data_IF_175507391422
#
_entry.id   IF_175507391422
#
_cell.length_a   1.000
_cell.length_b   1.000
_cell.length_c   1.000
_cell.angle_alpha   90.00
_cell.angle_beta   90.00
_cell.angle_gamma   90.00
#
_symmetry.space_group_name_H-M   'P 1'
#
loop_
_entity.id
_entity.type
_entity.pdbx_description
1 polymer ?
#
# COMPACT_ATOMS: atom_id res chain seq x y z
N UNK A 1 25.99 -15.51 20.71
CA UNK A 1 26.14 -14.99 19.26
C UNK A 1 25.57 -13.31 18.76
N UNK A 2 26.17 -12.40 18.84
CA UNK A 2 25.37 -10.93 18.60
C UNK A 2 24.83 -10.85 17.18
N UNK A 3 23.58 -10.92 17.26
CA UNK A 3 23.26 -10.91 15.60
C UNK A 3 23.61 -9.20 15.32
N UNK A 4 23.65 -8.02 16.15
CA UNK A 4 23.61 -6.82 16.06
C UNK A 4 24.79 -6.46 15.75
N UNK A 5 26.18 -7.16 15.67
CA UNK A 5 27.35 -7.02 16.02
C UNK A 5 27.83 -7.47 14.37
N UNK A 6 27.00 -8.11 13.59
CA UNK A 6 27.09 -8.28 12.16
C UNK A 6 27.53 -7.37 11.49
N UNK A 7 28.24 -6.94 10.15
CA UNK A 7 28.30 -6.00 9.42
C UNK A 7 26.91 -5.83 8.98
N UNK A 8 26.88 -4.22 8.68
CA UNK A 8 25.54 -3.92 7.77
C UNK A 8 24.98 -4.71 7.07
N UNK A 9 25.85 -5.29 5.83
CA UNK A 9 25.49 -5.88 4.64
C UNK A 9 24.33 -7.07 4.88
N UNK A 10 25.15 -8.13 5.90
CA UNK A 10 24.19 -9.28 6.68
C UNK A 10 23.22 -9.06 7.25
N UNK A 11 23.10 -7.62 8.35
CA UNK A 11 21.30 -7.40 8.28
C UNK A 11 20.91 -7.13 7.33
N UNK A 12 20.93 -6.17 6.35
CA UNK A 12 20.62 -5.74 5.50
C UNK A 12 20.19 -7.38 4.47
N UNK A 13 20.70 -8.10 4.01
CA UNK A 13 20.28 -9.16 3.55
C UNK A 13 19.36 -10.25 4.80
N UNK A 14 19.42 -10.16 5.89
CA UNK A 14 18.68 -10.82 6.63
C UNK A 14 17.50 -10.46 6.73
N UNK A 15 16.97 -9.17 6.87
CA UNK A 15 15.93 -8.34 6.95
C UNK A 15 14.92 -8.28 5.73
N UNK A 16 15.83 -8.59 4.30
CA UNK A 16 14.75 -9.38 3.07
C UNK A 16 14.57 -10.16 2.99
N UNK A 17 15.13 -11.61 3.89
CA UNK A 17 14.36 -12.60 4.19
C UNK A 17 13.17 -12.58 5.10
N UNK A 18 13.34 -11.99 6.27
CA UNK A 18 12.19 -11.72 7.07
C UNK A 18 10.98 -11.64 6.68
N UNK A 19 10.05 -12.48 7.00
CA UNK A 19 8.55 -12.05 6.74
C UNK A 19 8.21 -11.00 7.57
N UNK A 20 7.25 -10.06 7.28
CA UNK A 20 6.60 -8.82 8.29
C UNK A 20 6.83 -9.69 9.45
N UNK A 21 5.78 -10.83 9.65
CA UNK A 21 5.11 -10.83 11.43
C UNK A 21 6.78 -11.28 11.88
N UNK A 22 8.04 -11.41 11.54
CA UNK A 22 8.97 -11.71 12.24
C UNK A 22 9.80 -10.74 12.27
N UNK A 23 10.04 -9.52 11.32
CA UNK A 23 10.25 -8.29 11.94
C UNK A 23 9.44 -7.25 12.81
N UNK A 24 8.36 -7.68 13.05
CA UNK A 24 7.49 -7.27 13.79
C UNK A 24 7.83 -8.07 15.39
N UNK A 25 8.03 -8.86 15.36
CA UNK A 25 8.18 -9.80 16.70
C UNK A 25 10.22 -8.90 16.91
N UNK A 26 10.80 -9.08 16.22
CA UNK A 26 12.05 -8.73 16.25
C UNK A 26 12.25 -7.57 16.58
N UNK A 27 11.72 -6.17 16.82
CA UNK A 27 11.14 -5.10 17.06
C UNK A 27 10.75 -5.34 18.64
N UNK A 28 10.05 -6.22 19.55
CA UNK A 28 10.04 -6.46 20.31
C UNK A 28 10.66 -6.83 21.14
N UNK A 29 12.13 -7.41 20.88
CA UNK A 29 12.92 -7.93 21.18
C UNK A 29 13.70 -6.76 22.18
N UNK A 30 14.11 -5.59 21.98
CA UNK A 30 14.66 -4.76 22.28
C UNK A 30 15.38 -3.55 21.29
N UNK A 31 15.04 -2.42 22.11
CA UNK A 31 15.54 -1.00 21.08
C UNK A 31 16.11 -0.89 20.28
N UNK A 32 17.39 -2.18 20.12
CA UNK A 32 18.52 -1.74 19.11
C UNK A 32 17.66 -2.47 18.17
N UNK A 33 17.40 -3.67 18.34
CA UNK A 33 16.63 -4.13 17.75
C UNK A 33 14.86 -3.31 16.76
N UNK A 34 14.50 -2.85 17.70
CA UNK A 34 13.65 -1.51 17.06
C UNK A 34 14.00 -0.47 15.96
N UNK A 35 15.51 -0.09 16.30
CA UNK A 35 16.09 0.45 15.39
C UNK A 35 16.65 -0.10 14.18
N UNK A 36 16.88 -1.54 14.56
CA UNK A 36 17.86 -2.01 13.16
C UNK A 36 16.51 -2.35 12.09
N UNK A 37 15.15 -2.36 12.52
CA UNK A 37 14.19 -3.08 11.48
C UNK A 37 13.72 -1.60 11.15
N UNK A 38 13.56 -0.55 12.08
CA UNK A 38 13.25 0.86 11.66
C UNK A 38 13.90 1.72 10.21
N UNK A 39 15.06 1.33 10.57
CA UNK A 39 15.89 1.85 10.01
C UNK A 39 16.50 1.38 8.83
N UNK A 40 16.82 0.17 8.87
CA UNK A 40 16.93 -0.55 7.50
C UNK A 40 15.80 -0.74 6.32
N UNK A 41 16.16 -0.58 4.99
CA UNK A 41 15.18 -0.31 4.01
C UNK A 41 14.07 -1.95 4.35
N UNK A 42 13.55 -1.96 3.95
CA UNK A 42 12.42 -2.92 4.20
C UNK A 42 12.53 -3.79 3.32
N UNK A 43 13.13 -3.22 1.99
CA UNK A 43 13.12 -4.09 0.57
C UNK A 43 12.68 -3.17 -0.66
N UNK A 44 12.76 -3.91 -1.47
CA UNK A 44 11.99 -3.74 -2.52
C UNK A 44 11.04 -4.84 -2.54
N UNK A 45 9.49 -4.53 -3.27
CA UNK A 45 8.32 -5.58 -3.09
C UNK A 45 8.20 -5.72 -4.51
N UNK A 46 7.74 -6.34 -5.52
CA UNK A 46 7.53 -6.41 -6.83
C UNK A 46 5.64 -5.69 -6.86
N UNK A 47 5.35 -6.22 -5.92
CA UNK A 47 3.66 -5.25 -5.62
C UNK A 47 3.32 -4.95 -4.15
N UNK A 48 2.58 -4.04 -4.04
CA UNK A 48 1.64 -3.52 -3.08
C UNK A 48 0.36 -3.33 -4.02
N UNK A 49 -1.16 -3.81 -2.45
CA UNK A 49 -2.02 -3.47 -3.30
C UNK A 49 -3.45 -2.52 -1.97
N UNK A 50 -3.98 -1.73 -2.64
CA UNK A 50 -4.87 -1.62 -1.76
C UNK A 50 -6.30 -1.71 -2.34
N UNK A 51 -6.77 -2.42 -1.49
CA UNK A 51 -8.93 -3.24 -2.32
C UNK A 51 -9.58 -2.55 -1.56
N UNK A 52 -10.35 -2.22 -1.71
CA UNK A 52 -11.59 -1.68 -1.47
C UNK A 52 -12.83 -2.28 -1.27
N UNK A 53 -13.49 -2.80 -0.59
CA UNK A 53 -14.97 -3.59 -1.23
C UNK A 53 -16.05 -3.34 0.00
N UNK A 54 -17.04 -3.22 -0.24
CA UNK A 54 -18.32 -2.96 0.23
C UNK A 54 -18.49 -4.65 0.77
N UNK A 55 -18.88 -4.13 2.56
CA UNK A 55 -19.62 -5.77 2.25
C UNK A 55 -20.91 -5.83 2.24
N UNK A 56 -20.89 -6.99 2.14
CA UNK A 56 -22.34 -7.40 0.92
C UNK A 56 -23.46 -7.72 2.20
N UNK A 57 -23.45 -7.60 3.62
CA UNK A 57 -23.87 -7.19 4.62
C UNK A 57 -24.76 -6.31 4.97
N UNK A 58 -23.77 -5.17 4.21
CA UNK A 58 -24.12 -3.60 4.50
C UNK A 58 -23.59 -3.00 5.62
N UNK A 59 -22.46 -3.90 6.44
CA UNK A 59 -21.38 -3.23 7.28
C UNK A 59 -20.87 -2.01 6.78
N UNK A 60 -19.71 -1.59 7.67
CA UNK A 60 -18.87 -1.04 6.87
C UNK A 60 -17.52 -1.09 6.09
N UNK A 61 -17.73 -0.34 5.04
CA UNK A 61 -16.12 -1.09 4.31
C UNK A 61 -15.11 -1.25 4.65
N UNK A 62 -14.54 -2.40 3.90
CA UNK A 62 -13.42 -2.92 4.40
C UNK A 62 -12.04 -2.52 3.04
N UNK A 63 -11.14 -2.47 4.09
CA UNK A 63 -9.66 -1.92 3.33
C UNK A 63 -8.82 -2.81 3.38
N UNK A 64 -8.50 -3.83 2.37
CA UNK A 64 -7.37 -4.85 2.27
C UNK A 64 -6.38 -4.72 2.15
N UNK A 65 -5.14 -3.85 2.26
CA UNK A 65 -3.32 -3.97 2.16
C UNK A 65 -2.67 -4.91 2.04
N UNK A 66 -2.04 -5.36 1.05
CA UNK A 66 -1.44 -6.72 0.43
C UNK A 66 0.18 -6.04 -0.15
N UNK A 67 0.96 -6.47 0.52
CA UNK A 67 2.18 -6.40 0.66
C UNK A 67 3.29 -7.78 -0.46
N UNK A 68 3.82 -7.45 -1.13
CA UNK A 68 4.30 -8.79 -1.81
C UNK A 68 3.50 -9.68 -1.79
N UNK A 69 2.17 -9.69 -1.91
CA UNK A 69 1.36 -10.56 -2.68
C UNK A 69 0.98 -11.87 -1.31
N UNK A 70 1.42 -11.45 -0.60
CA UNK A 70 0.46 -12.02 0.93
C UNK A 70 -0.78 -11.44 1.37
N UNK A 71 -1.52 -12.49 2.11
CA UNK A 71 -2.86 -11.74 2.84
C UNK A 71 -2.43 -10.77 3.49
N UNK A 72 -3.43 -9.61 3.28
CA UNK A 72 -3.20 -8.29 3.75
C UNK A 72 -4.28 -8.14 4.90
N UNK A 73 -3.92 -7.19 5.53
CA UNK A 73 -4.48 -6.76 6.85
C UNK A 73 -6.06 -6.63 6.21
N UNK A 74 -7.03 -7.09 6.89
CA UNK A 74 -8.54 -6.80 6.75
C UNK A 74 -8.66 -5.24 7.83
N UNK A 75 -9.20 -4.53 7.39
CA UNK A 75 -9.52 -3.20 8.52
C UNK A 75 -10.72 -1.89 8.01
N UNK A 76 -11.32 -2.33 9.10
CA UNK A 76 -12.41 -0.80 8.62
C UNK A 76 -11.88 0.31 8.54
N UNK A 77 -12.20 1.04 7.70
CA UNK A 77 -11.34 3.08 7.98
C UNK A 77 -10.40 3.20 8.76
N UNK A 78 -10.93 3.44 10.17
CA UNK A 78 -10.33 3.77 11.86
C UNK A 78 -9.18 2.81 11.62
N UNK A 79 -9.87 1.63 11.81
CA UNK A 79 -8.43 0.46 11.68
C UNK A 79 -7.28 0.54 11.14
N UNK A 80 -7.61 0.78 9.40
CA UNK A 80 -6.92 1.02 8.69
C UNK A 80 -5.78 2.03 9.10
N UNK A 81 -6.26 3.36 8.84
CA UNK A 81 -4.74 4.36 9.93
C UNK A 81 -4.14 3.55 10.89
N UNK A 82 -5.34 3.20 11.69
CA UNK A 82 -3.85 2.27 12.70
C UNK A 82 -3.11 1.44 12.35
N UNK A 83 -3.52 0.63 11.38
CA UNK A 83 -2.92 -0.70 10.61
C UNK A 83 -1.94 -0.10 9.84
N UNK A 84 -2.09 0.96 8.75
CA UNK A 84 -1.41 1.65 8.05
C UNK A 84 0.15 2.63 9.60
N UNK A 85 -0.44 3.55 10.17
CA UNK A 85 0.22 3.79 11.19
C UNK A 85 1.58 2.89 11.89
N UNK A 86 0.97 1.36 12.15
CA UNK A 86 1.58 0.58 12.26
C UNK A 86 2.43 0.08 11.22
N UNK A 87 2.41 -0.49 10.05
CA UNK A 87 3.02 -0.54 8.59
C UNK A 87 3.90 0.21 8.32
N UNK A 88 3.96 1.64 8.73
CA UNK A 88 4.57 2.57 8.69
C UNK A 88 6.10 2.94 9.66
N UNK A 89 5.74 2.46 10.80
CA UNK A 89 6.48 2.47 12.09
C UNK A 89 7.33 1.34 12.04
N UNK A 90 6.55 -0.08 11.12
CA UNK A 90 7.57 -0.94 10.50
C UNK A 90 8.43 -0.59 9.56
N UNK A 91 8.26 -0.10 8.20
CA UNK A 91 8.98 0.01 7.20
C UNK A 91 9.08 1.49 6.91
N UNK A 92 10.46 2.15 7.12
CA UNK A 92 10.22 3.24 5.96
C UNK A 92 11.23 2.78 4.88
N UNK A 93 11.25 3.47 4.19
CA UNK A 93 11.54 3.41 2.43
C UNK A 93 11.29 1.85 1.86
N UNK A 94 9.49 1.39 2.00
CA UNK A 94 9.47 0.56 0.94
C UNK A 94 9.23 1.34 -0.23
N UNK A 95 10.02 0.04 -1.26
CA UNK A 95 9.71 0.70 -2.63
C UNK A 95 8.98 -0.51 -3.10
N UNK A 96 7.93 0.11 -4.33
CA UNK A 96 7.42 -0.84 -4.91
C UNK A 96 7.21 -0.83 -6.66
N UNK A 97 7.81 -2.04 -7.35
CA UNK A 97 7.85 -2.26 -8.75
C UNK A 97 6.34 -1.44 -9.18
N UNK A 98 5.35 -2.23 -8.57
CA UNK A 98 3.96 -1.85 -8.96
C UNK A 98 2.94 -1.68 -7.56
N UNK A 99 2.46 -0.42 -7.74
CA UNK A 99 1.18 -0.93 -6.41
C UNK A 99 -0.30 -0.30 -7.36
N UNK A 100 -1.40 -1.04 -7.14
CA UNK A 100 -2.35 -1.06 -7.25
C UNK A 100 -3.46 -0.85 -6.35
N UNK A 101 -4.39 0.43 -6.50
CA UNK A 101 -5.80 0.79 -5.63
C UNK A 101 -6.85 0.56 -6.42
N UNK A 102 -7.35 -0.19 -6.22
CA UNK A 102 -9.14 -0.68 -6.61
C UNK A 102 -9.93 -0.34 -5.55
N UNK A 103 -10.95 0.48 -6.25
CA UNK A 103 -11.54 1.28 -5.30
C UNK A 103 -13.17 0.99 -5.54
N UNK A 104 -13.80 0.71 -4.52
CA UNK A 104 -15.17 0.45 -4.36
C UNK A 104 -15.81 1.46 -5.13
N UNK A 105 -17.62 1.39 -5.30
CA UNK A 105 -18.28 2.15 -7.01
C UNK A 105 -18.74 4.19 -5.61
N UNK A 106 -17.95 3.70 -4.39
CA UNK A 106 -18.57 5.16 -3.55
C UNK A 106 -17.45 5.83 -2.68
N UNK A 107 -16.33 4.94 -2.81
CA UNK A 107 -14.99 5.48 -2.06
C UNK A 107 -14.42 6.67 -2.89
N UNK A 108 -14.04 8.25 -2.45
CA UNK A 108 -12.87 9.11 -3.16
C UNK A 108 -11.62 8.63 -2.51
N UNK A 109 -10.65 8.05 -3.58
CA UNK A 109 -9.18 7.83 -3.38
C UNK A 109 -8.63 8.67 -3.06
N UNK A 110 -8.91 9.90 -3.20
CA UNK A 110 -7.63 11.16 -3.08
C UNK A 110 -7.01 11.02 -1.85
N UNK A 111 -7.31 10.77 -0.91
CA UNK A 111 -6.69 10.81 0.67
C UNK A 111 -5.85 9.55 0.71
N UNK A 112 -6.05 8.16 0.39
CA UNK A 112 -5.28 7.49 -0.11
C UNK A 112 -4.39 7.33 -0.80
N UNK A 113 -4.63 7.69 -2.17
CA UNK A 113 -3.42 8.04 -3.23
C UNK A 113 -2.53 8.95 -2.49
N UNK A 114 -3.39 10.16 -2.31
CA UNK A 114 -1.97 11.24 -1.80
C UNK A 114 -0.86 10.53 -0.97
N UNK A 115 -2.01 10.05 0.35
CA UNK A 115 -1.01 9.01 1.33
C UNK A 115 0.17 8.27 0.82
N UNK A 116 -0.55 7.24 -0.02
CA UNK A 116 0.68 6.48 -0.63
C UNK A 116 1.60 6.97 -1.13
N UNK A 117 1.68 8.03 -2.08
CA UNK A 117 2.39 8.42 -3.08
C UNK A 117 3.61 9.44 -2.13
N UNK A 118 3.35 9.85 -0.79
CA UNK A 118 3.90 10.89 0.22
C UNK A 118 4.90 9.53 0.63
N UNK A 119 4.12 8.43 0.92
CA UNK A 119 5.11 7.68 2.00
C UNK A 119 5.75 6.52 1.42
N UNK A 120 5.65 6.27 0.37
CA UNK A 120 6.45 4.80 -0.09
C UNK A 120 6.71 5.60 -1.91
N UNK A 121 7.90 4.93 -1.88
CA UNK A 121 8.33 4.61 -3.00
C UNK A 121 8.10 4.14 -4.48
N UNK A 122 7.18 4.29 -5.34
CA UNK A 122 5.84 3.66 -5.76
C UNK A 122 6.54 4.31 -7.91
N UNK A 123 7.20 2.76 -8.51
CA UNK A 123 7.72 3.11 -9.21
C UNK A 123 6.18 3.08 -10.91
N UNK A 124 5.42 2.34 -10.40
CA UNK A 124 4.24 2.53 -11.08
C UNK A 124 2.95 2.37 -10.32
N UNK A 125 2.33 3.26 -10.15
CA UNK A 125 0.67 3.23 -9.70
C UNK A 125 0.13 2.82 -11.03
N UNK A 126 -0.76 2.06 -10.25
CA UNK A 126 -2.09 1.34 -11.32
C UNK A 126 -3.10 1.99 -10.34
N UNK A 127 -4.77 2.11 -11.63
CA UNK A 127 -5.53 2.64 -10.67
C UNK A 127 -6.79 1.60 -11.68
N UNK A 128 -7.82 1.01 -10.57
CA UNK A 128 -8.82 0.80 -11.69
C UNK A 128 -9.60 1.62 -10.92
N UNK A 129 -10.86 2.21 -12.05
CA UNK A 129 -11.81 3.31 -11.90
C UNK A 129 -13.16 2.28 -12.60
N UNK A 130 -14.08 2.68 -11.42
CA UNK A 130 -15.62 2.33 -12.03
C UNK A 130 -16.43 3.75 -12.48
N UNK A 131 -15.97 4.39 -11.72
CA UNK A 131 -16.97 5.84 -12.28
C UNK A 131 -16.16 7.03 -12.39
N UNK A 132 -16.84 8.03 -13.42
CA UNK A 132 -16.46 9.21 -13.75
C UNK A 132 -15.74 10.63 -12.72
N UNK A 133 -16.29 10.57 -11.17
CA UNK A 133 -16.03 11.23 -10.18
C UNK A 133 -14.42 10.21 -9.50
N UNK A 134 -14.40 9.33 -9.68
CA UNK A 134 -12.75 8.64 -9.49
C UNK A 134 -11.76 9.07 -10.24
N UNK A 135 -12.08 8.84 -11.93
CA UNK A 135 -10.97 9.19 -12.87
C UNK A 135 -10.70 10.73 -12.80
N UNK A 136 -11.94 11.71 -12.47
CA UNK A 136 -11.34 13.16 -11.99
C UNK A 136 -10.42 13.35 -10.75
N UNK A 137 -10.63 12.91 -9.59
CA UNK A 137 -9.99 12.62 -8.49
C UNK A 137 -8.24 12.23 -8.77
N UNK A 138 -8.31 10.79 -9.57
CA UNK A 138 -6.76 10.50 -10.01
C UNK A 138 -6.14 11.23 -10.68
N UNK A 139 -6.96 11.76 -11.81
CA UNK A 139 -6.40 12.31 -12.92
C UNK A 139 -5.72 13.61 -12.39
N UNK A 140 -6.59 14.66 -10.67
CA UNK A 140 -5.62 15.77 -10.05
C UNK A 140 -4.46 15.09 -9.52
N UNK A 141 -4.28 13.69 -8.45
CA UNK A 141 -3.48 13.22 -7.93
C UNK A 141 -2.10 13.31 -8.69
N UNK A 142 -2.50 12.64 -9.92
CA UNK A 142 -1.10 12.72 -11.61
C UNK A 142 -0.80 13.57 -11.76
N UNK A 143 -1.63 15.06 -11.86
CA UNK A 143 -1.34 16.47 -11.85
C UNK A 143 -0.60 16.87 -10.74
N UNK A 144 -0.54 16.71 -9.35
CA UNK A 144 -0.27 17.16 -8.40
C UNK A 144 0.99 16.31 -8.06
N UNK A 145 1.43 14.93 -8.94
CA UNK A 145 2.36 14.60 -8.64
C UNK A 145 3.42 14.15 -9.45
N UNK A 146 3.85 14.94 -10.34
CA UNK A 146 4.32 14.56 -12.02
C UNK A 146 5.74 13.43 -11.73
N UNK A 147 6.00 13.43 -10.53
CA UNK A 147 7.37 12.53 -10.89
C UNK A 147 7.29 10.85 -10.48
N UNK A 148 5.94 10.56 -10.36
CA UNK A 148 5.65 8.98 -10.44
C UNK A 148 5.31 8.75 -11.62
N UNK A 149 5.18 7.46 -12.16
CA UNK A 149 4.80 6.97 -13.29
C UNK A 149 3.51 6.68 -12.73
N UNK A 150 2.28 6.54 -14.01
CA UNK A 150 1.07 5.83 -13.50
C UNK A 150 0.69 4.79 -14.69
N UNK A 151 -0.37 4.23 -14.40
CA UNK A 151 -1.14 3.60 -15.72
C UNK A 151 -2.44 3.65 -15.22
N UNK A 152 -3.55 3.63 -15.64
CA UNK A 152 -5.18 3.66 -15.28
C UNK A 152 -5.81 2.65 -16.12
N UNK A 153 -6.79 1.85 -15.38
CA UNK A 153 -7.14 1.03 -16.05
C UNK A 153 -8.66 1.48 -15.90
N UNK A 154 -9.39 1.56 -16.93
CA UNK A 154 -10.60 2.16 -16.70
C UNK A 154 -11.67 0.89 -17.29
N UNK A 155 -12.61 0.68 -16.02
CA UNK A 155 -13.50 -0.51 -16.34
C UNK A 155 -14.79 -0.23 -17.03
N UNK A 156 -14.63 -1.17 -18.34
CA UNK A 156 -15.84 -0.47 -18.58
C UNK A 156 -17.42 -1.00 -18.48
N UNK A 157 -17.59 -1.07 -17.03
CA UNK A 157 -19.04 -0.92 -16.83
C UNK A 157 -19.30 0.46 -16.48
N UNK A 158 -18.19 1.22 -16.96
CA UNK A 158 -18.77 3.12 -16.88
C UNK A 158 -19.57 3.39 -17.96
N UNK A 159 -19.43 2.51 -18.92
CA UNK A 159 -20.64 2.88 -20.41
C UNK A 159 -21.06 2.18 -20.55
N UNK A 160 -22.88 2.73 -19.87
CA UNK A 160 -23.47 2.01 -20.16
C UNK A 160 -23.94 2.33 -21.65
N UNK A 161 -23.82 1.17 -23.37
CA UNK A 161 -23.57 1.41 -23.95
C UNK A 161 -24.84 2.23 -24.31
N UNK A 162 -24.33 3.47 -25.29
CA UNK A 162 -25.58 4.11 -25.42
C UNK A 162 -26.22 3.55 -26.59
N UNK A 163 -27.38 2.86 -26.25
CA UNK A 163 -28.36 2.31 -26.82
C UNK A 163 -29.33 3.34 -27.56
N UNK A 164 -28.58 3.93 -28.96
CA UNK A 164 -29.57 4.77 -29.28
C UNK A 164 -30.46 4.44 -29.91
N UNK A 165 -31.19 5.43 -29.23
CA UNK A 165 -32.97 5.39 -29.69
C UNK A 165 -33.38 6.23 -30.80
#
# INVERSE_FOLDING_TARGET
MDILALPDVFLRMLMTTMTIKDRLRLRQTCNASDQLVANKDAGAYDRGEIVFYDDPNGNDSMLLLKIGGEHGVEATDEEFVVAIVLIHRLWSRISFEEFRIELSDHDDPSDYVKWSVEKFEIKLFQFRVSYEPQLHSILQIISDHPSSQYTMIVCSDIFPQQKHF
#
